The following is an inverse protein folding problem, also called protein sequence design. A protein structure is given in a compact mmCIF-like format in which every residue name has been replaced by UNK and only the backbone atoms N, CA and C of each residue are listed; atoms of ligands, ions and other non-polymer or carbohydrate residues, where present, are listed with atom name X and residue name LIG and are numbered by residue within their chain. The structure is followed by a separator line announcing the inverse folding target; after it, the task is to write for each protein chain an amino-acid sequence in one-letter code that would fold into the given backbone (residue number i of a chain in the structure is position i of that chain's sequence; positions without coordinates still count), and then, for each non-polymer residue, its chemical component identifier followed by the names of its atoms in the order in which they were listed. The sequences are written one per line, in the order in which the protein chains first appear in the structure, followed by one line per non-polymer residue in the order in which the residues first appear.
data_IF_732988892946
#
_entry.id   IF_732988892946
#
_cell.length_a   1.000
_cell.length_b   1.000
_cell.length_c   1.000
_cell.angle_alpha   90.00
_cell.angle_beta   90.00
_cell.angle_gamma   90.00
#
_symmetry.space_group_name_H-M   'P 1'
#
loop_
_entity.id
_entity.type
_entity.pdbx_description
1 polymer ?
#
# COMPACT_ATOMS: atom_id res chain seq x y z
N UNK A 1 -26.98 -1.29 12.69
CA UNK A 1 -25.79 -1.19 12.19
C UNK A 1 -24.93 -2.47 13.25
N UNK A 2 -24.85 -2.57 14.23
CA UNK A 2 -23.94 -3.52 15.30
C UNK A 2 -24.13 -4.72 15.01
N UNK A 3 -25.44 -5.59 14.81
CA UNK A 3 -26.15 -6.69 14.22
C UNK A 3 -24.79 -7.45 13.01
N UNK A 4 -24.93 -6.69 12.29
CA UNK A 4 -23.91 -6.78 11.17
C UNK A 4 -22.22 -7.14 11.08
N UNK A 5 -21.89 -6.35 11.98
CA UNK A 5 -20.44 -6.36 12.45
C UNK A 5 -19.93 -7.04 13.36
N UNK A 6 -20.85 -7.80 14.42
CA UNK A 6 -21.26 -8.77 15.37
C UNK A 6 -20.78 -10.10 14.73
N UNK A 7 -21.53 -10.24 13.67
CA UNK A 7 -21.69 -11.07 12.95
C UNK A 7 -20.08 -11.78 12.19
N UNK A 8 -19.46 -10.49 11.54
CA UNK A 8 -18.20 -10.79 10.70
C UNK A 8 -17.11 -10.81 12.00
N UNK A 9 -17.62 -10.18 13.60
CA UNK A 9 -16.27 -10.65 14.54
C UNK A 9 -16.56 -12.63 14.76
N UNK A 10 -17.84 -12.80 14.76
CA UNK A 10 -18.02 -14.48 15.26
C UNK A 10 -17.38 -14.91 13.88
N UNK A 11 -17.76 -14.77 12.85
CA UNK A 11 -16.74 -15.17 11.25
C UNK A 11 -15.54 -15.40 11.67
N UNK A 12 -14.92 -14.54 11.59
CA UNK A 12 -13.29 -14.05 11.91
C UNK A 12 -13.24 -15.01 13.11
N UNK A 13 -13.65 -14.98 14.25
CA UNK A 13 -13.12 -15.81 15.70
C UNK A 13 -13.14 -17.46 14.88
N UNK A 14 -14.35 -18.13 14.44
CA UNK A 14 -14.19 -18.99 13.72
C UNK A 14 -13.23 -19.60 12.59
N UNK A 15 -12.65 -18.53 12.70
CA UNK A 15 -11.32 -18.83 11.84
C UNK A 15 -11.66 -19.18 9.94
N UNK A 16 -13.24 -18.08 9.25
CA UNK A 16 -13.74 -18.28 8.68
C UNK A 16 -13.33 -16.75 8.06
N UNK A 17 -12.94 -16.49 6.34
CA UNK A 17 -12.78 -15.55 5.62
C UNK A 17 -14.39 -14.53 5.47
N UNK A 18 -14.11 -13.56 5.50
CA UNK A 18 -14.91 -12.46 5.12
C UNK A 18 -14.98 -12.40 3.22
N UNK A 19 -15.74 -12.28 3.19
CA UNK A 19 -15.94 -12.03 1.40
C UNK A 19 -15.49 -10.33 0.98
N UNK A 20 -15.07 -10.33 -0.19
CA UNK A 20 -14.54 -8.99 -0.38
C UNK A 20 -15.56 -7.66 -0.12
N UNK A 21 -16.97 -7.94 -0.48
CA UNK A 21 -18.04 -7.30 -0.07
C UNK A 21 -17.94 -7.15 1.51
N UNK A 22 -18.04 -8.06 2.28
CA UNK A 22 -18.10 -7.96 3.65
C UNK A 22 -16.95 -6.92 3.90
N UNK A 23 -16.05 -6.99 3.65
CA UNK A 23 -14.58 -6.39 3.74
C UNK A 23 -14.19 -5.18 3.39
N UNK A 24 -14.71 -4.75 2.30
CA UNK A 24 -15.11 -3.18 1.88
C UNK A 24 -16.07 -2.66 2.82
N UNK A 25 -17.42 -3.21 3.05
CA UNK A 25 -18.74 -3.01 4.17
C UNK A 25 -17.56 -2.69 5.02
N UNK A 26 -17.26 -3.64 5.69
CA UNK A 26 -16.48 -2.98 7.18
C UNK A 26 -15.28 -1.98 7.06
N UNK A 27 -14.91 -2.26 6.00
CA UNK A 27 -13.47 -0.78 5.87
C UNK A 27 -13.88 0.73 6.20
N UNK A 28 -15.23 0.54 4.64
CA UNK A 28 -16.04 1.72 5.39
C UNK A 28 -16.70 2.12 6.36
N UNK A 29 -17.03 1.40 6.76
CA UNK A 29 -17.76 1.36 8.23
C UNK A 29 -16.69 1.85 9.57
N UNK A 30 -15.20 1.73 9.13
CA UNK A 30 -13.81 2.00 9.91
C UNK A 30 -13.89 3.47 9.58
N UNK A 31 -13.74 3.61 8.53
CA UNK A 31 -13.42 4.79 7.96
C UNK A 31 -14.67 5.97 8.23
N UNK A 32 -15.41 5.62 8.26
CA UNK A 32 -16.55 6.79 8.86
C UNK A 32 -16.63 6.98 10.68
N UNK A 33 -15.90 5.99 11.12
CA UNK A 33 -15.81 6.05 12.58
C UNK A 33 -17.16 5.59 13.64
N UNK A 34 -17.67 4.72 12.52
CA UNK A 34 -19.24 4.09 12.99
C UNK A 34 -19.08 3.07 13.74
N UNK A 35 -17.95 2.66 13.87
CA UNK A 35 -18.03 1.65 14.48
C UNK A 35 -17.40 1.69 16.04
N UNK A 36 -17.52 0.85 17.34
CA UNK A 36 -17.48 1.43 18.39
C UNK A 36 -16.01 0.90 18.27
N UNK A 37 -15.23 1.75 19.37
CA UNK A 37 -13.37 1.22 19.22
C UNK A 37 -13.24 -0.10 19.64
N UNK A 38 -14.44 -0.28 20.76
CA UNK A 38 -13.41 -2.20 21.30
C UNK A 38 -14.13 -2.92 19.80
N UNK A 39 -14.76 -3.02 19.42
CA UNK A 39 -15.70 -4.06 18.56
C UNK A 39 -14.64 -3.67 17.41
N UNK A 40 -14.58 -2.23 16.60
CA UNK A 40 -13.28 -2.44 16.16
C UNK A 40 -11.78 -2.87 16.38
N UNK A 41 -11.31 -2.57 17.38
CA UNK A 41 -10.46 -3.12 17.96
C UNK A 41 -10.36 -4.84 17.43
N UNK A 42 -11.44 -5.58 18.33
CA UNK A 42 -11.34 -6.78 18.13
C UNK A 42 -12.05 -7.28 16.76
N UNK A 43 -12.23 -6.58 15.51
CA UNK A 43 -12.18 -7.20 14.59
C UNK A 43 -10.83 -7.44 13.57
N UNK A 44 -10.53 -6.32 13.83
CA UNK A 44 -8.72 -6.11 13.11
C UNK A 44 -7.77 -6.94 14.34
N UNK A 45 -7.43 -7.43 15.56
CA UNK A 45 -7.39 -8.40 15.86
C UNK A 45 -7.56 -9.77 15.45
N UNK A 46 -9.07 -10.13 15.24
CA UNK A 46 -9.78 -11.41 14.60
C UNK A 46 -8.90 -11.88 13.76
N UNK A 47 -8.99 -10.81 12.58
CA UNK A 47 -8.43 -10.77 11.46
C UNK A 47 -6.88 -10.68 11.23
N UNK A 48 -6.26 -9.97 11.83
CA UNK A 48 -4.58 -10.52 11.87
C UNK A 48 -4.46 -12.03 12.60
N UNK A 49 -5.67 -12.59 13.72
CA UNK A 49 -5.11 -13.83 14.33
C UNK A 49 -5.22 -15.25 12.95
N UNK A 50 -6.20 -14.80 12.70
CA UNK A 50 -6.95 -15.51 11.30
C UNK A 50 -5.58 -15.64 10.09
N UNK A 51 -5.69 -14.26 9.74
CA UNK A 51 -4.55 -14.27 8.50
C UNK A 51 -5.70 -13.62 7.97
N UNK A 52 -4.79 -12.64 6.64
CA UNK A 52 -5.65 -12.22 5.41
C UNK A 52 -5.63 -12.83 4.48
N UNK A 53 -6.73 -12.98 3.91
CA UNK A 53 -7.23 -13.32 2.72
C UNK A 53 -7.12 -12.46 1.84
N UNK A 54 -6.89 -12.76 0.39
CA UNK A 54 -6.79 -11.65 -1.44
C UNK A 54 -8.17 -11.06 -1.39
N UNK A 55 -8.93 -11.99 -0.80
CA UNK A 55 -10.24 -11.21 -1.23
C UNK A 55 -10.28 -10.13 0.01
N UNK A 56 -10.25 -10.49 1.45
CA UNK A 56 -10.16 -9.83 2.17
C UNK A 56 -9.59 -8.04 1.77
N UNK A 57 -8.11 -8.34 1.53
CA UNK A 57 -7.05 -7.46 1.57
C UNK A 57 -7.78 -6.81 0.48
N UNK A 58 -8.43 -7.03 -1.14
CA UNK A 58 -9.05 -6.46 -2.27
C UNK A 58 -10.10 -5.67 -1.56
N UNK A 59 -10.93 -6.22 -0.52
CA UNK A 59 -12.44 -5.58 -0.22
C UNK A 59 -11.88 -4.32 0.75
N UNK A 60 -10.75 -4.76 1.48
CA UNK A 60 -10.21 -3.21 2.53
C UNK A 60 -9.36 -2.18 1.25
N UNK A 61 -8.96 -2.47 0.54
CA UNK A 61 -8.46 -1.60 -0.65
C UNK A 61 -9.40 -0.90 -1.59
N UNK A 62 -10.51 -1.74 -1.64
CA UNK A 62 -12.16 -0.77 -2.39
C UNK A 62 -12.28 -0.03 -1.36
N UNK A 63 -12.44 -0.91 -0.55
CA UNK A 63 -13.57 0.61 0.61
C UNK A 63 -12.70 1.34 0.90
N UNK A 64 -11.18 1.64 0.85
CA UNK A 64 -10.30 2.96 1.31
C UNK A 64 -10.22 3.39 0.06
N UNK A 65 -10.15 3.29 -1.34
CA UNK A 65 -10.42 3.97 -2.61
C UNK A 65 -11.44 4.28 -2.42
N UNK A 66 -12.73 3.98 -2.25
CA UNK A 66 -13.99 4.47 -2.23
C UNK A 66 -14.09 5.62 -1.38
N UNK A 67 -13.26 5.91 -0.03
CA UNK A 67 -13.58 6.63 0.83
C UNK A 67 -12.26 7.77 0.81
N UNK A 68 -11.11 7.87 -0.09
CA UNK A 68 -10.09 8.38 -0.44
C UNK A 68 -10.47 9.47 -1.26
N UNK A 69 -9.88 10.72 -0.86
CA UNK A 69 -9.93 11.95 -1.87
C UNK A 69 -8.90 11.40 -3.10
N UNK A 70 -10.22 11.34 -4.59
CA UNK A 70 -10.12 10.83 -5.63
C UNK A 70 -8.71 11.84 -5.96
N UNK A 71 -8.03 11.03 -7.06
CA UNK A 71 -7.01 11.63 -8.41
C UNK A 71 -7.11 11.16 -9.26
N UNK A 72 -8.41 11.75 -10.11
CA UNK A 72 -8.52 11.10 -11.54
C UNK A 72 -7.34 11.93 -12.60
N UNK A 73 -6.34 10.90 -12.71
CA UNK A 73 -5.76 11.30 -13.90
C UNK A 73 -5.92 10.90 -15.90
N UNK A 74 -5.59 11.42 -16.66
CA UNK A 74 -6.00 10.96 -17.93
C UNK A 74 -5.45 9.65 -18.22
N UNK A 75 -6.05 9.08 -18.61
CA UNK A 75 -6.24 7.72 -19.15
C UNK A 75 -4.68 6.97 -19.96
N UNK A 76 -4.79 8.50 -20.98
CA UNK A 76 -3.08 8.90 -21.85
C UNK A 76 -1.81 8.72 -20.95
N UNK A 77 -1.47 8.98 -19.42
CA UNK A 77 -0.92 9.31 -18.79
C UNK A 77 -0.37 8.24 -18.15
N UNK A 78 -1.41 6.91 -18.33
CA UNK A 78 -0.88 5.16 -17.83
C UNK A 78 0.63 5.34 -16.86
N UNK A 79 -0.15 5.82 -15.31
CA UNK A 79 0.99 5.99 -14.24
C UNK A 79 0.96 4.75 -13.67
N UNK A 80 2.28 4.46 -13.41
CA UNK A 80 2.92 3.01 -12.39
C UNK A 80 3.43 4.00 -11.33
N UNK A 81 2.81 2.55 -10.25
CA UNK A 81 2.87 3.19 -8.81
C UNK A 81 4.34 2.24 -8.67
N UNK A 82 5.32 3.07 -7.61
CA UNK A 82 6.46 1.96 -7.67
C UNK A 82 6.62 1.89 -5.96
N UNK A 83 6.86 0.85 -5.30
CA UNK A 83 5.67 0.93 -3.54
C UNK A 83 6.24 -0.32 -3.10
N UNK A 84 6.86 -0.68 -1.64
CA UNK A 84 6.81 -1.27 -1.24
C UNK A 84 5.52 -2.01 0.00
N UNK A 85 5.56 -2.82 0.75
CA UNK A 85 4.90 -3.57 1.64
C UNK A 85 5.35 -2.83 3.21
N UNK A 86 6.68 -2.27 3.06
CA UNK A 86 7.43 -1.62 4.20
C UNK A 86 7.42 -3.23 5.44
N UNK A 87 7.91 -2.49 6.06
CA UNK A 87 8.52 -3.79 7.45
C UNK A 87 9.14 -4.77 7.43
N UNK A 88 10.29 -4.54 6.68
CA UNK A 88 11.13 -5.43 6.58
C UNK A 88 11.90 -5.81 7.11
N UNK A 89 12.42 -4.63 8.14
CA UNK A 89 13.49 -4.62 9.50
C UNK A 89 14.72 -4.38 8.81
N UNK A 90 14.84 -4.58 7.60
CA UNK A 90 16.29 -4.19 6.86
C UNK A 90 17.53 -3.18 6.78
N UNK A 91 16.49 -1.88 7.39
CA UNK A 91 17.10 -0.61 7.54
C UNK A 91 17.70 0.14 5.79
N UNK A 92 17.24 -0.74 4.95
CA UNK A 92 17.99 -0.07 3.68
C UNK A 92 17.73 1.20 2.88
N UNK A 93 18.08 1.39 2.20
CA UNK A 93 17.50 2.42 1.09
C UNK A 93 16.49 2.61 1.43
N UNK A 94 16.09 3.42 0.43
CA UNK A 94 14.35 3.77 0.26
C UNK A 94 14.25 3.56 -1.19
N UNK A 95 14.34 2.21 -1.84
CA UNK A 95 14.80 1.88 -3.00
C UNK A 95 13.83 2.14 -3.96
N UNK A 96 12.59 1.96 -3.58
CA UNK A 96 11.54 1.96 -4.33
C UNK A 96 10.94 3.74 -4.29
N UNK A 97 11.96 4.55 -3.68
CA UNK A 97 11.62 6.00 -4.00
C UNK A 97 12.83 6.10 -5.13
N UNK A 98 14.04 6.00 -4.77
CA UNK A 98 15.11 6.14 -5.44
C UNK A 98 14.44 5.76 -7.67
N UNK A 99 14.06 4.23 -7.14
CA UNK A 99 13.41 3.61 -8.43
C UNK A 99 12.47 4.63 -8.60
N UNK A 100 11.55 5.31 -8.11
CA UNK A 100 10.69 5.87 -8.40
C UNK A 100 11.10 7.19 -9.27
N UNK A 101 11.90 7.67 -8.70
CA UNK A 101 12.34 8.98 -9.08
C UNK A 101 13.10 8.63 -10.72
N UNK A 102 14.15 7.53 -10.72
CA UNK A 102 14.82 6.78 -11.69
C UNK A 102 13.97 6.64 -12.45
N UNK A 103 13.37 6.18 -12.69
CA UNK A 103 12.07 5.90 -13.71
C UNK A 103 11.49 6.95 -14.16
N UNK A 104 10.63 7.89 -13.21
CA UNK A 104 10.36 8.80 -13.82
C UNK A 104 11.26 9.68 -14.80
N UNK A 105 12.77 9.66 -14.50
CA UNK A 105 13.42 10.65 -15.62
C UNK A 105 14.29 9.96 -16.59
N UNK A 106 13.20 8.52 -16.55
CA UNK A 106 13.59 7.65 -17.56
C UNK A 106 12.45 7.82 -19.07
N UNK A 107 11.55 8.58 -18.56
CA UNK A 107 10.05 8.92 -19.41
C UNK A 107 8.73 8.28 -19.12
N UNK A 108 9.21 7.48 -17.26
CA UNK A 108 7.45 7.21 -16.74
C UNK A 108 6.90 7.95 -16.31
N UNK A 109 5.42 7.83 -16.33
CA UNK A 109 4.71 8.24 -15.38
C UNK A 109 4.52 8.19 -14.03
N UNK A 110 4.99 8.61 -13.09
CA UNK A 110 4.76 7.97 -11.86
C UNK A 110 4.26 8.35 -11.10
N UNK A 111 3.13 8.01 -10.68
CA UNK A 111 2.19 8.71 -9.08
C UNK A 111 2.74 7.27 -7.83
N UNK A 112 3.38 8.06 -7.23
CA UNK A 112 4.03 7.29 -5.95
C UNK A 112 3.13 7.35 -4.91
N UNK A 113 2.43 6.47 -4.46
CA UNK A 113 1.92 6.59 -2.79
C UNK A 113 2.78 6.17 -1.86
N UNK A 114 2.58 7.35 -0.48
CA UNK A 114 3.56 6.93 0.15
C UNK A 114 3.18 7.33 1.66
N UNK A 115 3.99 7.55 2.84
CA UNK A 115 3.91 8.15 3.77
C UNK A 115 5.19 8.30 4.57
N UNK A 116 5.05 8.53 5.66
CA UNK A 116 5.92 9.16 6.69
C UNK A 116 6.57 7.00 7.37
N UNK A 117 7.78 7.05 7.49
CA UNK A 117 8.07 5.81 8.06
C UNK A 117 7.70 5.96 9.22
N UNK A 118 6.67 4.33 9.77
CA UNK A 118 6.53 3.99 11.16
C UNK A 118 7.41 3.48 12.30
N UNK A 119 7.93 2.91 12.04
CA UNK A 119 9.35 1.71 11.94
C UNK A 119 10.54 1.62 12.18
N UNK A 120 10.87 2.09 10.50
CA UNK A 120 12.11 2.73 10.66
C UNK A 120 12.50 4.12 10.55
N UNK A 121 13.89 4.66 10.11
CA UNK A 121 14.73 6.03 9.90
C UNK A 121 14.31 6.73 9.55
N UNK A 122 13.61 6.40 8.03
CA UNK A 122 13.25 7.10 7.56
C UNK A 122 12.30 6.67 6.11
N UNK A 123 10.94 7.26 6.03
CA UNK A 123 10.48 6.28 4.84
C UNK A 123 10.52 7.28 3.65
N UNK A 124 9.45 7.08 2.62
CA UNK A 124 9.73 7.61 1.68
C UNK A 124 9.13 9.33 1.77
N UNK A 125 8.41 9.59 2.75
CA UNK A 125 8.26 10.88 2.38
C UNK A 125 9.00 12.17 2.95
N UNK A 126 9.64 11.15 4.34
CA UNK A 126 10.86 11.90 4.90
C UNK A 126 12.12 12.02 3.71
N UNK A 127 12.48 11.20 2.95
CA UNK A 127 13.35 11.33 2.08
C UNK A 127 12.95 12.75 1.33
N UNK A 128 12.03 12.74 0.24
CA UNK A 128 11.30 13.53 -0.51
C UNK A 128 11.52 14.97 -0.05
N UNK A 129 11.06 15.23 1.34
CA UNK A 129 10.92 16.43 2.35
C UNK A 129 12.24 16.59 2.55
N UNK A 130 13.20 15.89 2.81
CA UNK A 130 14.55 16.45 3.25
C UNK A 130 15.49 16.89 1.76
N UNK A 131 14.88 16.44 0.50
CA UNK A 131 15.12 16.68 -0.79
C UNK A 131 14.66 18.30 -1.37
N UNK A 132 13.59 18.69 -0.43
CA UNK A 132 13.09 20.16 -0.53
C UNK A 132 11.37 19.61 -1.44
N UNK A 133 11.09 18.25 -1.75
CA UNK A 133 9.89 18.03 -2.27
C UNK A 133 8.72 18.67 -1.50
N UNK A 134 8.01 19.84 -2.30
CA UNK A 134 6.19 19.95 -1.78
C UNK A 134 5.54 18.88 -2.24
N UNK A 135 5.10 18.49 -1.26
CA UNK A 135 3.72 17.53 -1.41
C UNK A 135 2.58 18.20 -1.80
N UNK A 136 1.43 17.58 -3.01
CA UNK A 136 0.44 18.24 -3.62
C UNK A 136 -0.30 18.39 -2.55
N UNK A 137 -1.46 18.56 -2.32
CA UNK A 137 -2.53 18.63 -1.15
C UNK A 137 -4.29 18.45 -2.32
N UNK A 138 -4.15 18.71 -3.62
CA UNK A 138 -4.92 18.85 -4.31
C UNK A 138 -4.93 17.89 -6.29
N UNK A 139 -5.82 17.28 -6.18
CA UNK A 139 -5.82 16.41 -7.30
C UNK A 139 -5.06 17.25 -8.85
N UNK A 140 -5.65 18.46 -8.85
CA UNK A 140 -4.91 18.63 -10.00
C UNK A 140 -3.12 19.63 -9.94
N UNK A 141 -2.84 19.59 -8.90
CA UNK A 141 -1.76 19.83 -8.52
C UNK A 141 -0.71 18.14 -8.64
N UNK A 142 -1.41 17.18 -8.41
CA UNK A 142 -0.87 16.04 -9.04
C UNK A 142 -0.53 15.85 -10.16
N UNK A 143 -1.81 16.16 -11.10
CA UNK A 143 -1.73 15.92 -12.56
C UNK A 143 -0.89 17.07 -13.02
N UNK A 144 -0.81 17.91 -12.43
CA UNK A 144 0.01 19.04 -13.28
C UNK A 144 1.66 18.70 -12.57
N UNK A 145 2.18 18.03 -11.93
CA UNK A 145 3.15 17.46 -11.50
C UNK A 145 4.01 16.63 -12.70
N UNK A 146 2.91 15.31 -12.62
CA UNK A 146 3.00 14.53 -13.51
C UNK A 146 3.55 14.67 -15.00
N UNK A 147 2.61 15.90 -15.48
CA UNK A 147 2.89 16.35 -16.02
C UNK A 147 4.16 17.08 -17.23
N UNK A 148 4.43 17.77 -15.75
CA UNK A 148 5.74 18.23 -16.02
C UNK A 148 7.08 17.57 -15.84
N UNK A 149 6.88 17.04 -14.95
CA UNK A 149 8.27 16.01 -14.30
C UNK A 149 8.15 14.51 -14.24
N UNK A 150 6.79 13.98 -15.10
CA UNK A 150 7.22 12.22 -14.47
C UNK A 150 6.65 11.94 -13.64
N UNK A 151 6.63 12.53 -12.90
CA UNK A 151 6.21 12.49 -10.93
C UNK A 151 5.65 13.13 -10.16
N UNK A 152 4.70 12.65 -9.64
CA UNK A 152 4.02 12.71 -8.29
C UNK A 152 3.82 11.88 -6.96
N UNK A 153 4.29 12.88 -5.72
CA UNK A 153 4.44 11.85 -4.82
C UNK A 153 2.74 11.75 -4.07
N UNK A 154 1.80 11.05 -3.75
CA UNK A 154 0.70 11.22 -3.12
C UNK A 154 0.48 10.91 -1.67
N UNK A 155 0.91 12.24 -0.84
CA UNK A 155 1.58 11.69 0.53
C UNK A 155 0.05 11.02 1.08
N UNK A 156 -0.34 9.92 1.61
CA UNK A 156 -1.45 9.00 2.07
C UNK A 156 -2.31 10.23 3.12
N UNK A 157 -1.55 10.90 4.39
CA UNK A 157 -2.48 11.75 5.18
C UNK A 157 -3.25 12.90 4.12
N UNK A 158 -2.63 13.50 3.11
CA UNK A 158 -3.72 14.12 2.37
C UNK A 158 -4.63 13.93 1.44
N UNK A 159 -4.57 12.62 1.34
CA UNK A 159 -5.99 11.77 0.07
C UNK A 159 -6.70 10.49 1.24
N UNK A 160 -6.11 10.34 2.30
CA UNK A 160 -7.60 9.61 3.23
C UNK A 160 -7.41 10.06 4.24
N UNK A 161 -8.60 11.30 4.64
CA UNK A 161 -8.91 11.73 5.53
C UNK A 161 -9.36 10.95 6.32
N UNK A 162 -10.01 9.45 6.14
CA UNK A 162 -11.02 9.00 7.07
C UNK A 162 -10.10 8.18 7.79
N UNK A 163 -8.49 8.46 7.34
CA UNK A 163 -7.63 7.29 8.40
C UNK A 163 -7.33 7.82 9.77
N UNK A 164 -7.80 9.12 9.94
CA UNK A 164 -8.26 10.01 11.60
C UNK A 164 -8.84 8.92 12.33
N UNK A 165 -9.97 8.58 12.28
CA UNK A 165 -10.82 7.23 13.11
C UNK A 165 -10.25 6.38 13.35
N UNK A 166 -9.31 5.40 12.21
CA UNK A 166 -8.67 4.46 12.41
C UNK A 166 -7.33 4.60 12.75
N UNK A 167 -6.81 5.48 13.21
CA UNK A 167 -5.44 5.80 13.86
C UNK A 167 -5.39 5.35 15.19
N UNK A 168 -6.05 6.32 16.17
CA UNK A 168 -6.35 5.84 17.50
C UNK A 168 -6.74 4.02 17.87
N UNK A 169 -7.29 3.68 17.43
CA UNK A 169 -7.76 2.24 18.07
C UNK A 169 -5.83 1.25 16.90
N UNK A 170 -5.31 1.89 15.86
CA UNK A 170 -4.36 1.09 15.68
C UNK A 170 -2.94 1.39 16.92
N UNK A 171 -2.87 2.10 16.96
CA UNK A 171 -2.03 3.27 17.95
C UNK A 171 -2.10 2.47 19.46
N UNK A 172 -3.51 2.09 19.61
CA UNK A 172 -4.08 1.23 21.01
C UNK A 172 -3.55 -0.33 20.60
N UNK A 173 -3.97 -1.21 19.74
CA UNK A 173 -3.18 -2.23 19.59
C UNK A 173 -2.02 -2.27 19.63
N UNK A 174 -0.84 -1.72 18.79
CA UNK A 174 0.29 -1.58 19.07
C UNK A 174 1.00 -3.04 17.99
N UNK A 175 -0.25 -3.74 17.14
CA UNK A 175 -0.11 -4.90 16.64
C UNK A 175 -0.16 -3.95 14.78
N UNK A 176 0.74 -5.54 14.72
CA UNK A 176 0.51 -5.48 12.63
C UNK A 176 -1.06 -5.91 12.50
N UNK A 177 -1.49 -5.07 11.36
CA UNK A 177 -3.09 -5.44 11.05
C UNK A 177 -3.42 -4.90 9.50
N UNK A 178 -4.51 -5.71 9.08
CA UNK A 178 -4.75 -5.37 7.41
C UNK A 178 -3.92 -3.76 6.78
N UNK A 179 -4.23 -3.20 7.88
CA UNK A 179 -3.15 -1.59 7.40
C UNK A 179 -2.32 -1.65 7.36
N UNK A 180 -1.39 -2.39 7.61
CA UNK A 180 0.22 -2.47 7.53
C UNK A 180 0.61 -3.20 6.09
N UNK A 181 -0.45 -3.81 5.32
CA UNK A 181 -0.35 -4.11 4.30
C UNK A 181 -1.18 -3.76 2.79
N UNK A 182 -2.35 -2.09 3.19
CA UNK A 182 -2.69 -1.97 2.40
C UNK A 182 -2.30 -1.01 1.35
N UNK A 183 -1.32 -0.18 1.79
CA UNK A 183 -0.58 0.85 1.54
C UNK A 183 -0.55 1.18 0.35
N UNK A 184 0.21 -0.20 -0.24
CA UNK A 184 0.37 -0.27 -1.88
C UNK A 184 -0.59 -0.43 -2.63
N UNK A 185 -2.24 -1.18 -2.01
CA UNK A 185 -3.10 -1.44 -2.37
C UNK A 185 -4.10 0.04 -3.03
N UNK A 186 -3.81 1.35 -2.19
CA UNK A 186 -4.84 2.15 -2.26
C UNK A 186 -4.08 3.58 -2.63
N UNK A 187 -3.60 3.27 -3.21
CA UNK A 187 -3.44 4.52 -4.39
C UNK A 187 -4.41 5.00 -5.06
N UNK A 188 -5.11 6.75 -4.72
CA UNK A 188 -5.90 6.99 -5.05
C UNK A 188 -6.35 7.54 -6.16
N UNK A 189 -4.94 7.56 -7.19
CA UNK A 189 -4.63 7.62 -8.42
C UNK A 189 -5.27 6.49 -9.54
N UNK A 190 -5.00 5.34 -8.61
CA UNK A 190 -5.78 4.17 -9.67
C UNK A 190 -4.50 3.95 -11.02
N UNK A 191 -3.05 3.48 -10.60
CA UNK A 191 -2.51 3.36 -11.51
C UNK A 191 -2.33 2.22 -12.47
N UNK A 192 -2.44 1.85 -13.41
CA UNK A 192 -2.38 1.36 -14.23
C UNK A 192 -1.22 0.10 -14.04
N UNK A 193 -0.21 0.29 -13.38
CA UNK A 193 0.94 -0.22 -13.30
C UNK A 193 1.49 -0.64 -12.08
N UNK A 194 2.19 -1.10 -11.50
CA UNK A 194 2.78 -1.55 -10.40
C UNK A 194 3.84 -2.00 -10.09
N UNK A 195 4.93 -1.88 -9.68
CA UNK A 195 5.97 -2.64 -9.66
C UNK A 195 5.62 -2.37 -7.76
N UNK A 196 5.78 -3.68 -7.06
CA UNK A 196 5.46 -4.13 -5.44
C UNK A 196 6.61 -4.36 -4.76
N UNK A 197 7.34 -4.40 -3.81
CA UNK A 197 8.26 -5.14 -3.11
C UNK A 197 7.85 -5.47 -2.10
N UNK A 198 8.13 -6.91 -1.69
CA UNK A 198 7.43 -7.63 -0.88
C UNK A 198 8.40 -8.32 -0.05
N UNK A 199 8.42 -8.23 1.29
CA UNK A 199 9.43 -8.87 2.21
C UNK A 199 9.26 -10.45 2.50
N UNK A 200 8.74 -10.84 2.18
CA UNK A 200 8.63 -12.39 2.24
C UNK A 200 7.76 -12.90 0.90
N UNK A 201 7.90 -14.51 0.75
CA UNK A 201 7.13 -15.37 -0.45
C UNK A 201 5.80 -15.23 0.03
N UNK A 202 5.31 -15.52 1.10
CA UNK A 202 3.71 -15.56 1.80
C UNK A 202 3.36 -13.96 0.93
N UNK A 203 3.33 -13.01 1.62
CA UNK A 203 3.51 -11.56 1.07
C UNK A 203 3.59 -11.27 -0.14
N UNK A 204 4.25 -11.82 -1.00
CA UNK A 204 4.56 -11.33 -2.67
C UNK A 204 3.67 -12.52 -3.08
N UNK A 205 2.92 -13.23 -2.60
CA UNK A 205 1.97 -14.35 -2.98
C UNK A 205 0.51 -13.25 -2.27
N UNK A 206 0.14 -13.01 -1.73
CA UNK A 206 -1.21 -12.37 -1.15
C UNK A 206 -1.29 -11.10 -1.93
N UNK A 207 -0.36 -10.06 -2.15
CA UNK A 207 -0.09 -9.42 -2.76
C UNK A 207 -0.42 -9.41 -4.23
N UNK A 208 0.32 -10.78 -5.08
CA UNK A 208 -0.13 -10.74 -6.61
C UNK A 208 -1.59 -10.94 -6.39
N UNK A 209 -2.07 -12.10 -5.68
CA UNK A 209 -3.28 -12.32 -5.61
C UNK A 209 -4.39 -11.23 -5.28
N UNK A 210 -4.03 -10.61 -4.12
CA UNK A 210 -4.85 -9.18 -4.29
C UNK A 210 -5.06 -8.15 -5.59
N UNK A 211 -3.70 -8.18 -6.03
CA UNK A 211 -3.67 -6.88 -7.48
C UNK A 211 -4.43 -7.99 -8.61
N UNK A 212 -4.69 -9.34 -8.54
CA UNK A 212 -4.89 -9.62 -10.14
C UNK A 212 -6.40 -9.41 -10.00
N UNK A 213 -7.39 -9.05 -8.35
CA UNK A 213 -8.27 -9.01 -8.76
C UNK A 213 -8.80 -7.49 -9.06
N UNK A 214 -7.75 -6.93 -9.05
CA UNK A 214 -8.38 -5.07 -8.80
C UNK A 214 -7.96 -4.76 -10.77
N UNK A 215 -9.07 -3.37 -11.18
CA UNK A 215 -8.48 -3.02 -12.06
C UNK A 215 -7.02 -2.39 -12.32
N UNK A 216 -6.39 -3.18 -13.23
CA UNK A 216 -4.78 -2.74 -13.49
C UNK A 216 -4.93 -3.27 -14.92
N UNK A 217 -3.30 -2.84 -15.38
CA UNK A 217 -3.22 -3.38 -17.06
C UNK A 217 -1.98 -4.42 -16.56
N UNK A 218 -1.41 -3.87 -15.72
CA UNK A 218 0.13 -4.92 -15.13
C UNK A 218 0.60 -4.54 -13.55
N UNK A 219 0.95 -5.74 -13.01
CA UNK A 219 1.49 -5.83 -12.04
C UNK A 219 2.83 -6.66 -11.75
N UNK A 220 4.17 -6.27 -10.97
CA UNK A 220 4.97 -6.77 -10.79
C UNK A 220 5.54 -6.93 -9.02
N UNK A 221 5.26 -8.06 -8.56
CA UNK A 221 5.71 -8.25 -7.36
C UNK A 221 7.12 -8.86 -7.42
N UNK A 222 7.82 -8.27 -6.49
CA UNK A 222 9.45 -8.73 -6.25
C UNK A 222 9.70 -8.78 -4.72
N UNK A 223 10.87 -9.92 -4.55
CA UNK A 223 11.00 -10.36 -3.68
C UNK A 223 12.88 -9.74 -3.56
N UNK A 224 13.12 -8.75 -3.44
CA UNK A 224 14.28 -8.08 -3.84
C UNK A 224 15.56 -9.13 -2.86
N UNK A 225 15.31 -9.19 -1.99
CA UNK A 225 16.71 -9.72 -1.04
C UNK A 225 16.52 -10.93 -1.35
N UNK A 226 15.65 -12.04 -1.44
CA UNK A 226 15.55 -13.18 -1.65
C UNK A 226 15.82 -14.13 -3.44
N UNK A 227 15.72 -13.05 -4.07
CA UNK A 227 16.11 -13.32 -5.62
C UNK A 227 17.42 -12.72 -5.90
N UNK A 228 18.27 -13.59 -6.61
CA UNK A 228 19.75 -12.96 -6.71
C UNK A 228 19.20 -12.25 -7.77
N UNK A 229 20.10 -11.07 -7.91
CA UNK A 229 19.94 -10.16 -9.10
C UNK A 229 20.83 -11.14 -9.97
N UNK A 230 20.80 -11.08 -11.44
CA UNK A 230 21.62 -11.54 -12.20
C UNK A 230 23.21 -11.15 -12.07
N UNK A 231 22.89 -9.61 -11.39
CA UNK A 231 24.75 -9.32 -11.23
C UNK A 231 25.66 -9.51 -9.79
N UNK A 232 24.42 -10.37 -9.21
CA UNK A 232 25.16 -11.15 -7.74
C UNK A 232 25.30 -11.78 -8.05
N UNK A 233 25.13 -13.02 -8.87
CA UNK A 233 25.25 -14.13 -9.82
C UNK A 233 26.58 -13.90 -10.29
N UNK A 234 26.85 -13.09 -11.13
CA UNK A 234 27.94 -13.07 -11.99
C UNK A 234 29.02 -12.28 -10.87
N UNK A 235 29.23 -11.75 -10.00
CA UNK A 235 30.26 -11.51 -8.80
C UNK A 235 30.32 -12.42 -8.12
N UNK A 236 29.78 -13.46 -7.52
CA UNK A 236 29.61 -14.84 -7.13
C UNK A 236 30.48 -15.71 -7.78
N UNK A 237 30.66 -15.64 -9.33
CA UNK A 237 30.80 -16.51 -10.31
C UNK A 237 31.59 -15.93 -11.43
N UNK A 238 32.26 -14.72 -10.70
CA UNK A 238 33.85 -14.50 -11.71
C UNK A 238 34.97 -15.53 -11.38
N UNK A 239 34.94 -16.41 -12.20
CA UNK A 239 35.88 -17.39 -12.25
C UNK A 239 37.16 -16.26 -11.78
N UNK A 240 37.59 -16.56 -11.10
CA UNK A 240 39.41 -15.97 -10.58
C UNK A 240 40.16 -16.55 -11.75
N UNK A 241 39.59 -15.67 -12.59
CA UNK A 241 40.63 -15.55 -14.41
C UNK A 241 42.03 -15.79 -13.86
N UNK A 242 42.48 -16.72 -14.19
CA UNK A 242 43.86 -16.94 -15.30
C UNK A 242 43.95 -15.65 -15.48
#
# INVERSE_FOLDING_TARGET
MNHGLERLLGQLMNGESLSEEQSETLMIALAAGSVEPALAGALLVALSMKGESAEEVRGFANGMRKVATEVKLDDSLEPIDIVGTGGDGSQSFNISTGSALLSAACGLNVAKHGNRSVSSKSGSADLLEFLGYRFPTEADAVKTQIRKTGFSFLFAPNFHPAMKHVAPIRQALKIRTVFNILGPLTNPAKPSFYLLGAFSSEMASLMASSLSGMELKRAFVCLLYTSPSPRDRTRSRMPSSA
#
